data_IF_573035704968
#
_entry.id   IF_573035704968
#
_cell.length_a   1.000
_cell.length_b   1.000
_cell.length_c   1.000
_cell.angle_alpha   90.00
_cell.angle_beta   90.00
_cell.angle_gamma   90.00
#
_symmetry.space_group_name_H-M   'P 1'
#
loop_
_entity.id
_entity.type
_entity.pdbx_description
1 polymer ?
#
# COMPACT_ATOMS: atom_id res chain seq x y z
N UNK A 1 20.98 11.90 -39.66
CA UNK A 1 19.75 11.23 -39.98
C UNK A 1 19.27 11.40 -38.31
N UNK A 2 18.35 11.93 -37.57
CA UNK A 2 17.54 12.32 -36.43
C UNK A 2 17.23 11.00 -36.08
N UNK A 3 17.48 10.90 -35.20
CA UNK A 3 17.12 9.60 -33.98
C UNK A 3 16.56 10.03 -32.96
N UNK A 4 14.84 10.79 -33.38
CA UNK A 4 13.59 11.05 -32.81
C UNK A 4 13.39 9.65 -31.94
N UNK A 5 13.91 9.84 -30.59
CA UNK A 5 13.58 9.82 -29.21
C UNK A 5 12.36 9.10 -29.98
N UNK A 6 11.76 7.13 -29.74
CA UNK A 6 10.79 6.76 -29.62
C UNK A 6 9.94 6.43 -28.20
N UNK A 7 10.17 8.00 -27.90
CA UNK A 7 9.22 8.20 -26.45
C UNK A 7 7.78 8.08 -26.41
N UNK A 8 7.31 8.46 -27.51
CA UNK A 8 6.25 8.76 -28.38
C UNK A 8 5.15 7.07 -28.28
N UNK A 9 5.70 6.46 -28.40
CA UNK A 9 5.14 4.99 -28.50
C UNK A 9 4.69 3.99 -27.40
N UNK A 10 5.15 4.74 -26.07
CA UNK A 10 4.72 4.20 -24.93
C UNK A 10 3.21 4.45 -24.41
N UNK A 11 2.35 4.85 -25.29
CA UNK A 11 1.17 5.29 -24.95
C UNK A 11 0.23 4.25 -25.27
N UNK A 12 0.58 3.07 -25.66
CA UNK A 12 -0.53 2.19 -25.46
C UNK A 12 -0.63 1.25 -24.63
N UNK A 13 -1.54 0.76 -24.13
CA UNK A 13 -1.64 -0.27 -22.91
C UNK A 13 -1.02 -1.62 -23.43
N UNK A 14 -0.15 -1.55 -23.88
CA UNK A 14 0.54 -3.24 -23.94
C UNK A 14 0.66 -3.75 -22.67
N UNK A 15 1.17 -5.15 -23.03
CA UNK A 15 0.93 -6.05 -21.88
C UNK A 15 1.87 -5.12 -20.35
N UNK A 16 2.78 -4.83 -20.49
CA UNK A 16 3.74 -4.56 -19.78
C UNK A 16 2.98 -3.08 -19.09
N UNK A 17 1.78 -2.00 -19.51
CA UNK A 17 1.00 -1.43 -19.09
C UNK A 17 -0.03 -1.89 -17.98
N UNK A 18 -0.58 -2.93 -18.79
CA UNK A 18 -1.64 -3.67 -17.50
C UNK A 18 -1.54 -4.19 -16.63
N UNK A 19 0.30 -4.92 -16.38
CA UNK A 19 0.51 -5.30 -15.15
C UNK A 19 0.84 -4.43 -14.13
N UNK A 20 1.15 -2.60 -14.95
CA UNK A 20 1.35 -1.99 -13.46
C UNK A 20 -0.33 -1.39 -13.07
N UNK A 21 -1.17 -1.58 -13.96
CA UNK A 21 -2.63 -0.70 -13.16
C UNK A 21 -3.34 -2.09 -12.61
N UNK A 22 -2.79 -3.61 -12.17
CA UNK A 22 -2.91 -4.51 -11.76
C UNK A 22 -2.43 -4.38 -10.62
N UNK A 23 -1.02 -4.82 -10.75
CA UNK A 23 -0.15 -4.53 -9.12
C UNK A 23 -0.76 -3.06 -8.69
N UNK A 24 -0.98 -1.86 -9.04
CA UNK A 24 -1.65 -0.60 -8.23
C UNK A 24 -3.04 -1.42 -7.92
N UNK A 25 -4.04 -1.72 -8.69
CA UNK A 25 -4.99 -2.33 -8.26
C UNK A 25 -5.14 -2.90 -6.92
N UNK A 26 -4.26 -4.01 -6.90
CA UNK A 26 -4.10 -5.32 -5.89
C UNK A 26 -3.02 -4.50 -4.52
N UNK A 27 -2.43 -3.59 -4.70
CA UNK A 27 -1.88 -2.80 -3.75
C UNK A 27 -3.22 -1.88 -2.58
N UNK A 28 -3.78 -1.38 -3.34
CA UNK A 28 -5.09 -0.36 -3.18
C UNK A 28 -5.59 -1.56 -2.61
N UNK A 29 -6.33 -2.58 -3.08
CA UNK A 29 -6.73 -3.98 -2.25
C UNK A 29 -6.22 -3.94 -0.96
N UNK A 30 -4.84 -4.80 -0.91
CA UNK A 30 -4.17 -5.01 0.05
C UNK A 30 -4.44 -4.06 1.32
N UNK A 31 -4.08 -2.41 1.15
CA UNK A 31 -3.86 -1.35 1.74
C UNK A 31 -5.64 -1.37 2.60
N UNK A 32 -6.74 -1.62 1.98
CA UNK A 32 -7.75 -1.54 2.52
C UNK A 32 -8.12 -2.55 3.41
N UNK A 33 -7.68 -3.72 3.14
CA UNK A 33 -7.99 -5.45 3.29
C UNK A 33 -7.03 -5.37 4.83
N UNK A 34 -5.99 -4.80 4.63
CA UNK A 34 -4.72 -5.39 5.86
C UNK A 34 -4.73 -3.90 6.98
N UNK A 35 -5.21 -2.79 6.44
CA UNK A 35 -5.09 -1.48 7.34
C UNK A 35 -6.25 -1.05 7.72
N UNK A 36 -7.54 -1.05 6.50
CA UNK A 36 -8.70 0.11 6.79
C UNK A 36 -9.59 -1.06 7.08
N UNK A 37 -10.84 -1.30 5.99
CA UNK A 37 -12.04 -2.08 6.66
C UNK A 37 -11.47 -3.09 7.19
N UNK A 38 -10.86 -4.30 6.38
CA UNK A 38 -10.23 -5.38 7.10
C UNK A 38 -10.06 -5.53 8.42
N UNK A 39 -9.34 -4.49 9.30
CA UNK A 39 -8.06 -4.74 10.16
C UNK A 39 -9.74 -4.00 11.57
N UNK A 40 -10.52 -3.51 10.65
CA UNK A 40 -11.29 -3.01 11.46
C UNK A 40 -12.27 -4.33 12.02
N UNK A 41 -12.83 -4.67 10.79
CA UNK A 41 -13.90 -6.23 10.87
C UNK A 41 -13.08 -7.68 11.83
N UNK A 42 -11.91 -7.41 11.77
CA UNK A 42 -11.21 -7.86 12.87
C UNK A 42 -10.73 -7.98 14.31
N UNK A 43 -11.20 -6.79 14.45
CA UNK A 43 -10.89 -5.87 15.42
C UNK A 43 -11.06 -6.62 17.27
N UNK A 44 -12.36 -7.17 16.62
CA UNK A 44 -12.92 -7.85 17.98
C UNK A 44 -12.10 -9.29 18.12
N UNK A 45 -12.12 -10.29 17.17
CA UNK A 45 -11.33 -11.42 17.08
C UNK A 45 -9.89 -11.47 17.72
N UNK A 46 -9.33 -9.97 17.40
CA UNK A 46 -7.91 -9.96 17.74
C UNK A 46 -7.81 -9.58 19.22
N UNK A 47 -9.12 -8.30 19.86
CA UNK A 47 -9.71 -8.26 21.17
C UNK A 47 -9.65 -9.20 21.96
N UNK A 48 -10.05 -10.17 21.65
CA UNK A 48 -10.05 -11.37 21.98
C UNK A 48 -9.40 -12.49 22.93
N UNK A 49 -8.28 -12.54 21.40
CA UNK A 49 -7.33 -12.98 21.33
C UNK A 49 -6.03 -12.51 22.41
N UNK A 50 -6.24 -11.29 22.63
CA UNK A 50 -5.14 -10.37 23.63
C UNK A 50 -5.66 -9.71 25.24
N UNK A 51 -7.08 -10.53 25.55
CA UNK A 51 -7.81 -10.41 26.71
C UNK A 51 -7.89 -9.13 26.92
N UNK A 52 -8.39 -8.34 25.98
CA UNK A 52 -8.74 -6.38 25.91
C UNK A 52 -9.67 -6.32 25.04
N UNK A 53 -10.02 -5.04 24.51
CA UNK A 53 -11.56 -4.55 24.45
C UNK A 53 -11.26 -4.20 22.59
N UNK A 54 -12.33 -4.14 21.39
CA UNK A 54 -11.81 -3.71 20.32
C UNK A 54 -12.02 -2.33 20.32
N UNK A 55 -12.25 -1.59 21.08
CA UNK A 55 -12.05 0.09 21.09
C UNK A 55 -10.51 0.37 21.65
N UNK A 56 -10.03 -0.55 21.94
CA UNK A 56 -8.45 -0.85 22.66
C UNK A 56 -7.61 -0.54 21.13
N UNK A 57 -8.27 -1.77 20.45
CA UNK A 57 -7.43 -2.48 18.99
C UNK A 57 -7.96 -1.02 17.92
N UNK A 58 -8.83 -0.63 18.19
CA UNK A 58 -9.40 0.56 17.37
C UNK A 58 -8.04 1.62 17.54
N UNK A 59 -7.95 2.41 18.74
CA UNK A 59 -7.24 3.47 19.24
C UNK A 59 -5.59 2.86 19.07
N UNK A 60 -5.01 2.09 19.06
CA UNK A 60 -3.89 0.95 18.49
C UNK A 60 -3.78 1.18 16.87
N UNK A 61 -4.87 1.12 16.32
CA UNK A 61 -5.08 1.26 14.41
C UNK A 61 -4.94 2.83 14.38
N UNK A 62 -5.30 3.57 15.41
CA UNK A 62 -5.21 4.78 15.15
C UNK A 62 -3.90 5.74 15.52
N UNK A 63 -3.53 5.32 16.10
CA UNK A 63 -1.96 5.32 16.62
C UNK A 63 -0.90 4.86 15.66
N UNK A 64 -1.02 3.30 14.93
CA UNK A 64 -0.07 3.08 14.01
C UNK A 64 -0.33 3.88 12.59
N UNK A 65 -1.36 4.23 12.40
CA UNK A 65 -2.13 5.49 11.30
C UNK A 65 -1.05 6.27 11.17
N UNK A 66 -1.17 6.92 12.55
CA UNK A 66 -0.10 8.74 12.62
C UNK A 66 1.54 8.09 12.45
N UNK A 67 1.89 7.40 13.09
CA UNK A 67 3.42 6.65 13.07
C UNK A 67 3.55 6.33 11.73
N UNK A 68 2.47 5.23 10.97
CA UNK A 68 2.77 4.60 9.51
C UNK A 68 2.71 5.96 8.31
N UNK A 69 2.27 6.94 8.67
CA UNK A 69 2.68 8.55 8.59
C UNK A 69 3.69 9.01 7.74
N UNK A 70 4.42 9.02 9.56
CA UNK A 70 6.30 8.86 9.10
C UNK A 70 6.93 8.05 8.99
N UNK A 71 6.58 6.79 8.68
CA UNK A 71 7.56 5.43 7.78
C UNK A 71 7.35 6.02 6.84
N UNK A 72 5.88 6.37 5.81
CA UNK A 72 5.66 6.46 4.79
C UNK A 72 6.75 7.58 4.01
N UNK A 73 6.73 8.45 4.84
CA UNK A 73 7.91 10.10 4.60
C UNK A 73 9.09 9.15 4.55
N UNK A 74 9.59 8.56 5.65
CA UNK A 74 11.21 8.51 5.47
C UNK A 74 11.35 7.27 4.15
N UNK A 75 10.60 6.39 4.28
CA UNK A 75 10.63 5.54 3.25
C UNK A 75 10.52 6.50 1.34
N UNK A 76 9.66 7.49 1.35
CA UNK A 76 9.60 8.79 0.44
C UNK A 76 11.09 8.75 0.04
N UNK A 77 11.46 9.21 1.23
CA UNK A 77 13.04 9.94 0.71
C UNK A 77 13.80 8.76 0.17
N UNK A 78 13.54 7.28 0.68
CA UNK A 78 14.77 6.19 0.16
C UNK A 78 14.24 5.59 -1.16
N UNK A 79 13.05 5.76 -1.64
CA UNK A 79 12.55 5.77 -2.54
C UNK A 79 13.18 6.66 -3.42
N UNK A 80 13.33 7.91 -3.37
CA UNK A 80 14.35 8.59 -4.42
C UNK A 80 15.65 8.58 -4.57
N UNK A 81 16.28 7.43 -3.84
CA UNK A 81 17.53 6.66 -3.98
C UNK A 81 17.74 5.78 -4.58
N UNK A 82 16.72 4.61 -4.48
CA UNK A 82 16.56 3.18 -4.46
C UNK A 82 15.88 3.16 -6.06
N UNK A 83 15.01 3.99 -6.28
CA UNK A 83 13.49 3.84 -7.30
C UNK A 83 12.63 2.70 -6.91
N UNK A 84 11.68 3.62 -7.73
CA UNK A 84 10.26 3.16 -7.43
C UNK A 84 10.10 1.41 -7.78
N UNK A 85 10.52 1.05 -8.70
CA UNK A 85 10.69 -0.13 -9.09
C UNK A 85 10.71 -1.13 -7.67
N UNK A 86 12.07 -0.94 -7.49
CA UNK A 86 12.63 -1.91 -6.26
C UNK A 86 11.92 -1.73 -4.75
N UNK A 87 12.13 -0.74 -4.75
CA UNK A 87 10.91 -0.09 -3.31
C UNK A 87 9.82 -0.64 -3.62
N UNK A 88 9.32 -0.98 -4.34
CA UNK A 88 7.57 -1.42 -4.13
C UNK A 88 7.88 -2.63 -3.75
N UNK A 89 8.68 -3.38 -4.23
CA UNK A 89 9.04 -4.89 -4.55
C UNK A 89 9.24 -4.87 -2.81
N UNK A 90 10.43 -4.34 -2.08
CA UNK A 90 10.55 -4.16 -0.80
C UNK A 90 9.66 -4.04 -0.04
N UNK A 91 8.77 -3.21 0.00
CA UNK A 91 7.92 -2.75 0.95
C UNK A 91 6.90 -3.50 0.88
N UNK A 92 6.61 -4.58 -0.04
CA UNK A 92 5.62 -5.47 -0.35
C UNK A 92 5.95 -6.44 0.44
N UNK A 93 7.54 -6.94 0.36
CA UNK A 93 8.23 -8.14 1.84
C UNK A 93 7.95 -7.54 2.99
N UNK A 94 8.24 -6.49 3.12
CA UNK A 94 8.42 -5.70 4.68
C UNK A 94 6.98 -5.60 5.38
N UNK A 95 5.88 -4.94 4.26
CA UNK A 95 4.47 -5.62 4.93
C UNK A 95 3.98 -6.60 4.98
N UNK A 96 4.29 -7.73 4.01
CA UNK A 96 3.79 -9.30 4.30
C UNK A 96 4.41 -9.64 5.79
N UNK A 97 5.59 -9.39 6.19
CA UNK A 97 6.24 -9.72 6.96
C UNK A 97 5.81 -9.07 8.65
N UNK A 98 5.44 -7.54 8.19
CA UNK A 98 5.44 -7.01 9.82
C UNK A 98 3.28 -7.57 9.89
N UNK A 99 2.74 -7.75 8.93
CA UNK A 99 1.75 -8.05 9.09
C UNK A 99 1.03 -9.82 9.50
N UNK A 100 2.27 -10.79 9.65
CA UNK A 100 2.38 -11.98 9.58
C UNK A 100 2.23 -11.71 11.41
N UNK A 101 3.23 -10.73 11.70
CA UNK A 101 4.04 -9.95 13.15
C UNK A 101 2.75 -9.03 13.58
N UNK A 102 1.81 -8.67 13.21
CA UNK A 102 0.63 -7.86 13.41
C UNK A 102 -0.96 -9.25 13.76
N UNK A 103 -0.55 -9.91 13.39
CA UNK A 103 -1.72 -11.65 14.06
C UNK A 103 -0.96 -12.74 14.48
N UNK A 104 0.00 -12.16 14.99
CA UNK A 104 0.81 -12.87 15.94
C UNK A 104 1.55 -12.19 17.19
N UNK A 105 0.95 -10.82 17.52
CA UNK A 105 1.30 -9.92 18.15
C UNK A 105 0.66 -10.84 19.95
N UNK A 106 1.25 -10.78 20.93
CA UNK A 106 1.51 -11.05 21.82
C UNK A 106 0.91 -9.91 22.88
N UNK A 107 0.99 -8.80 22.57
CA UNK A 107 0.33 -7.47 22.65
C UNK A 107 -0.05 -6.52 22.37
N UNK A 108 -0.51 -5.75 22.72
CA UNK A 108 -1.20 -4.40 22.04
C UNK A 108 0.23 -3.16 21.37
N UNK A 109 1.41 -3.64 22.35
CA UNK A 109 2.31 -2.54 21.64
C UNK A 109 2.52 -3.39 20.47
N UNK A 110 3.32 -4.42 20.92
CA UNK A 110 3.84 -5.48 19.35
C UNK A 110 3.08 -5.15 18.41
N UNK A 111 1.85 -5.58 18.39
CA UNK A 111 0.86 -4.98 17.45
C UNK A 111 0.75 -4.02 17.26
N UNK A 112 0.72 -2.40 17.87
CA UNK A 112 0.55 -1.21 17.15
C UNK A 112 2.20 -0.80 16.33
N UNK A 113 3.17 -1.67 16.75
CA UNK A 113 4.36 -1.37 15.97
C UNK A 113 4.40 -1.96 14.47
N UNK A 114 4.00 -3.58 14.63
CA UNK A 114 4.17 -3.92 13.33
C UNK A 114 2.73 -3.60 12.57
N UNK A 115 1.61 -2.44 13.12
CA UNK A 115 1.07 -2.03 12.19
C UNK A 115 1.21 -0.88 11.62
N UNK A 116 2.13 -0.21 12.31
CA UNK A 116 2.82 1.51 11.97
C UNK A 116 3.00 0.63 10.82
N UNK A 117 4.14 0.03 10.67
CA UNK A 117 5.48 -0.37 9.97
C UNK A 117 4.49 -0.74 8.91
N UNK A 118 3.74 -1.63 9.16
CA UNK A 118 2.91 -2.24 7.91
C UNK A 118 1.89 -1.08 6.79
N UNK A 119 1.25 -0.22 7.45
CA UNK A 119 0.48 0.90 7.02
C UNK A 119 1.61 1.53 6.59
N UNK A 120 2.48 1.83 6.87
CA UNK A 120 3.75 2.94 5.97
C UNK A 120 4.61 2.11 5.13
N UNK A 121 4.76 0.84 4.75
CA UNK A 121 4.96 0.02 4.00
C UNK A 121 4.20 0.08 2.51
N UNK A 122 2.78 -0.60 2.92
CA UNK A 122 2.06 -0.84 2.38
C UNK A 122 1.18 0.41 1.56
N UNK A 123 1.49 1.95 2.29
CA UNK A 123 1.11 3.55 1.60
C UNK A 123 1.96 3.62 0.62
N UNK A 124 3.01 3.30 0.86
CA UNK A 124 4.54 3.55 0.50
C UNK A 124 4.50 3.05 -0.87
N UNK A 125 4.30 1.31 -1.44
CA UNK A 125 4.16 0.97 -2.15
C UNK A 125 3.29 1.29 -3.32
N UNK A 126 1.89 1.70 -2.43
CA UNK A 126 0.49 1.78 -3.56
C UNK A 126 0.62 3.35 -3.99
N UNK A 127 0.61 4.36 -3.45
CA UNK A 127 1.01 5.62 -3.49
C UNK A 127 1.82 6.38 -3.84
N UNK A 128 3.24 5.56 -3.46
CA UNK A 128 4.21 6.28 -3.71
C UNK A 128 4.81 5.77 -5.22
N UNK A 129 4.96 4.71 -4.68
CA UNK A 129 6.00 3.62 -5.53
C UNK A 129 4.82 3.48 -7.18
N UNK A 130 4.03 3.23 -6.70
CA UNK A 130 2.81 3.33 -7.65
C UNK A 130 2.47 4.41 -8.41
N UNK A 131 2.44 5.18 -8.00
CA UNK A 131 2.40 6.98 -8.70
C UNK A 131 3.40 6.85 -9.07
N UNK A 132 4.67 7.32 -8.94
CA UNK A 132 5.63 7.30 -9.93
C UNK A 132 5.71 6.13 -10.82
N UNK A 133 5.75 4.94 -11.04
CA UNK A 133 5.35 3.95 -12.40
C UNK A 133 4.59 4.25 -13.37
N UNK A 134 3.36 4.61 -12.74
CA UNK A 134 2.35 5.34 -13.34
C UNK A 134 2.40 6.28 -14.20
N UNK A 135 3.20 7.67 -13.54
CA UNK A 135 3.90 8.26 -14.00
C UNK A 135 5.29 8.00 -15.41
N UNK A 136 5.93 7.12 -14.79
CA UNK A 136 7.02 7.02 -16.00
C UNK A 136 6.40 5.87 -17.33
N UNK A 137 5.26 5.11 -17.03
CA UNK A 137 4.82 4.37 -17.98
C UNK A 137 3.57 5.12 -18.87
N UNK A 138 2.78 6.31 -17.96
CA UNK A 138 1.44 6.57 -18.56
C UNK A 138 2.02 8.39 -18.57
N UNK A 139 2.77 9.23 -19.02
CA UNK A 139 2.88 10.35 -19.01
C UNK A 139 1.86 11.34 -19.39
N UNK A 140 1.01 10.84 -20.53
CA UNK A 140 0.36 11.55 -21.17
C UNK A 140 -1.43 10.86 -20.78
N UNK A 141 -1.79 9.97 -19.69
CA UNK A 141 -2.16 9.48 -19.76
C UNK A 141 -2.47 9.41 -17.87
N UNK A 142 -1.66 9.60 -17.25
CA UNK A 142 -1.60 9.47 -16.05
C UNK A 142 -2.95 9.76 -15.15
N UNK A 143 -3.67 10.72 -15.36
CA UNK A 143 -4.65 11.39 -14.45
C UNK A 143 -5.82 9.76 -14.61
N UNK A 144 -6.19 9.22 -15.88
CA UNK A 144 -7.02 8.42 -16.25
C UNK A 144 -6.66 6.99 -15.60
N UNK A 145 -5.51 6.69 -15.35
CA UNK A 145 -5.00 5.28 -15.43
C UNK A 145 -5.05 5.84 -13.67
N UNK A 146 -4.39 6.57 -12.77
CA UNK A 146 -4.99 6.60 -11.62
C UNK A 146 -6.46 6.70 -10.77
N UNK A 147 -7.12 6.65 -11.60
CA UNK A 147 -8.62 6.91 -11.70
C UNK A 147 -8.55 5.76 -11.52
N UNK A 148 -8.67 4.80 -12.51
CA UNK A 148 -8.69 2.94 -12.66
C UNK A 148 -8.02 2.27 -11.39
N UNK A 149 -6.80 2.43 -11.06
CA UNK A 149 -6.18 1.89 -10.21
C UNK A 149 -6.42 2.17 -8.72
N UNK A 150 -7.28 3.53 -8.22
CA UNK A 150 -8.29 3.53 -7.19
C UNK A 150 -9.55 3.12 -7.29
N UNK A 151 -10.07 2.45 -8.53
CA UNK A 151 -11.07 1.41 -8.10
C UNK A 151 -10.98 0.53 -7.31
N UNK A 152 -9.57 -0.03 -7.11
CA UNK A 152 -9.15 -0.55 -6.61
C UNK A 152 -9.38 -0.62 -4.88
N UNK A 153 -9.50 0.48 -4.44
CA UNK A 153 -9.68 0.76 -3.19
C UNK A 153 -11.24 0.44 -3.30
N UNK A 154 -12.23 1.18 -3.68
CA UNK A 154 -13.67 0.89 -3.47
C UNK A 154 -13.83 -0.45 -3.85
N UNK A 155 -13.18 -0.87 -4.67
CA UNK A 155 -13.69 -2.56 -4.89
C UNK A 155 -13.51 -3.46 -3.55
N UNK A 156 -12.36 -3.13 -2.88
CA UNK A 156 -11.80 -3.50 -1.40
C UNK A 156 -12.77 -3.45 -0.49
N UNK A 157 -12.89 -2.28 -0.19
CA UNK A 157 -14.20 -1.53 0.90
C UNK A 157 -15.60 -2.45 0.75
N UNK A 158 -15.75 -3.02 -0.87
CA UNK A 158 -17.31 -2.93 -1.22
C UNK A 158 -17.14 -4.86 -0.72
N UNK A 159 -15.96 -5.27 -0.53
CA UNK A 159 -15.62 -6.94 -0.44
C UNK A 159 -15.63 -7.04 0.81
N UNK A 160 -14.83 -5.89 1.85
CA UNK A 160 -14.31 -6.22 3.19
C UNK A 160 -15.33 -5.74 4.29
N UNK A 161 -16.84 -5.33 3.55
CA UNK A 161 -17.94 -4.57 4.64
C UNK A 161 -18.90 -5.33 4.25
#
# INVERSE_FOLDING_TARGET
MNKKSNKDSVVAFGGAGWFHIIYMLLMFWFYVGMINDGSNNIAGNIAEAMGTTAGNISNCNAIAGVLGVIIFLIVGVVNRKIGARMMSGINCIIAGITYMGVLNAPNTVVYTIMMAITCGTIMSAGYLCGGVLVANWFPKKKGIVMGYTTMGHNLATAAFV
#
